data_IF_102285694839
#
_entry.id   IF_102285694839
#
_cell.length_a   1.000
_cell.length_b   1.000
_cell.length_c   1.000
_cell.angle_alpha   90.00
_cell.angle_beta   90.00
_cell.angle_gamma   90.00
#
_symmetry.space_group_name_H-M   'P 1'
#
loop_
_entity.id
_entity.type
_entity.pdbx_description
1 polymer ?
#
# COMPACT_ATOMS: atom_id res chain seq x y z
N UNK A 1 10.23 3.64 -0.43
CA UNK A 1 9.20 3.05 -0.79
C UNK A 1 8.53 1.87 -0.32
N UNK A 2 7.34 1.87 -0.27
CA UNK A 2 6.50 0.75 -0.05
C UNK A 2 5.33 0.41 -1.08
N UNK A 3 4.76 -0.45 -1.31
CA UNK A 3 3.79 -0.93 -2.16
C UNK A 3 2.38 -1.60 -1.61
N UNK A 4 1.28 -0.90 -2.16
CA UNK A 4 0.15 -1.99 -1.81
C UNK A 4 -0.81 -2.53 -3.35
N UNK A 5 -1.37 -4.00 -3.49
CA UNK A 5 -1.73 -3.99 -4.39
C UNK A 5 -3.64 -3.36 -4.17
N UNK A 6 -4.01 -2.79 -5.30
CA UNK A 6 -5.53 -2.64 -5.27
C UNK A 6 -6.28 -3.53 -6.59
N UNK A 7 -7.24 -3.74 -6.28
CA UNK A 7 -8.32 -3.95 -8.39
C UNK A 7 -8.38 -2.63 -8.54
N UNK A 8 -8.62 -2.61 -10.07
CA UNK A 8 -8.69 -1.98 -10.74
C UNK A 8 -10.30 -0.74 -10.31
N UNK A 9 -11.05 -1.57 -9.83
CA UNK A 9 -12.35 -1.11 -8.88
C UNK A 9 -11.98 0.07 -7.59
N UNK A 10 -10.72 -0.06 -6.90
CA UNK A 10 -10.46 0.22 -5.81
C UNK A 10 -9.54 1.05 -5.77
N UNK A 11 -8.74 0.80 -7.32
CA UNK A 11 -7.84 2.47 -7.70
C UNK A 11 -8.20 4.04 -7.20
N UNK A 12 -9.82 4.02 -7.90
CA UNK A 12 -9.92 5.84 -7.85
C UNK A 12 -10.32 6.08 -6.55
N UNK A 13 -10.91 5.07 -5.54
CA UNK A 13 -11.46 5.07 -4.04
C UNK A 13 -9.96 5.15 -3.25
N UNK A 14 -9.43 4.91 -3.04
CA UNK A 14 -7.93 4.28 -2.52
C UNK A 14 -7.22 5.89 -2.99
N UNK A 15 -6.67 6.37 -4.48
CA UNK A 15 -5.96 7.52 -4.56
C UNK A 15 -6.76 9.05 -4.13
N UNK A 16 -8.16 8.92 -4.00
CA UNK A 16 -8.84 9.85 -2.78
C UNK A 16 -9.22 9.80 -1.67
N UNK A 17 -8.84 8.60 -1.46
CA UNK A 17 -9.67 8.57 0.35
C UNK A 17 -7.82 7.59 1.04
N UNK A 18 -7.24 7.66 0.60
CA UNK A 18 -5.79 6.75 1.23
C UNK A 18 -6.05 5.12 1.37
N UNK A 19 -5.11 4.83 2.38
CA UNK A 19 -5.23 3.21 2.44
C UNK A 19 -5.82 3.41 4.08
N UNK A 20 -7.00 2.61 4.28
CA UNK A 20 -7.26 2.92 5.78
C UNK A 20 -7.35 1.18 6.15
N UNK A 21 -7.60 0.18 7.23
CA UNK A 21 -7.78 -0.76 7.45
C UNK A 21 -9.15 -0.87 7.39
N UNK A 22 -9.52 -2.24 6.69
CA UNK A 22 -10.55 -3.09 5.96
C UNK A 22 -10.64 -4.12 7.53
N UNK A 23 -10.11 -5.07 7.37
CA UNK A 23 -10.63 -6.12 7.77
C UNK A 23 -9.48 -6.85 8.82
N UNK A 24 -8.73 -6.13 8.46
CA UNK A 24 -7.49 -6.07 9.60
C UNK A 24 -6.83 -4.86 10.66
N UNK A 25 -6.50 -4.93 11.40
CA UNK A 25 -6.03 -3.77 12.92
C UNK A 25 -5.21 -2.97 11.86
N UNK A 26 -4.56 -2.89 11.09
CA UNK A 26 -3.10 -1.85 10.61
C UNK A 26 -3.73 -2.63 8.64
N UNK A 27 -2.92 -1.18 7.99
CA UNK A 27 -2.44 -1.12 6.43
C UNK A 27 -1.24 -2.47 6.12
N UNK A 28 -1.70 -3.21 5.30
CA UNK A 28 -0.17 -4.04 5.42
C UNK A 28 0.28 -3.57 3.79
N UNK A 29 1.56 -3.20 3.66
CA UNK A 29 2.46 -2.65 3.09
C UNK A 29 3.63 -3.72 2.09
N UNK A 30 3.87 -4.12 1.36
CA UNK A 30 4.68 -4.76 0.89
C UNK A 30 6.35 -3.66 0.72
N UNK A 31 7.58 -4.84 0.88
CA UNK A 31 9.31 -3.86 0.49
C UNK A 31 9.39 -3.86 -1.02
N UNK A 32 8.49 -4.89 -1.87
CA UNK A 32 8.57 -4.98 -3.03
C UNK A 32 7.77 -5.26 -4.40
N UNK A 33 7.78 -4.79 -5.32
CA UNK A 33 6.43 -4.79 -6.38
C UNK A 33 6.30 -6.04 -6.51
N UNK A 34 7.24 -6.89 -6.64
CA UNK A 34 6.71 -8.68 -6.91
C UNK A 34 6.55 -8.99 -5.85
N UNK A 35 6.03 -8.88 -4.21
CA UNK A 35 5.48 -9.46 -3.37
C UNK A 35 4.16 -8.34 -2.77
N UNK A 36 3.92 -7.30 -3.46
CA UNK A 36 3.07 -6.76 -3.58
C UNK A 36 1.87 -7.61 -4.77
N UNK A 37 2.60 -7.24 -6.16
CA UNK A 37 1.67 -8.54 -7.35
C UNK A 37 1.49 -9.44 -6.68
N UNK A 38 2.09 -10.44 -6.21
CA UNK A 38 1.89 -11.73 -5.52
C UNK A 38 0.55 -11.53 -4.24
N UNK A 39 0.87 -10.61 -3.13
CA UNK A 39 -0.30 -10.43 -2.53
C UNK A 39 -2.00 -9.86 -3.36
N UNK A 40 -1.16 -8.95 -4.18
CA UNK A 40 -2.31 -8.85 -5.16
C UNK A 40 -3.85 -9.59 -5.89
N UNK A 41 -2.91 -10.50 -6.39
CA UNK A 41 -2.91 -11.96 -7.27
C UNK A 41 -3.86 -13.09 -6.15
N UNK A 42 -3.78 -13.49 -5.11
CA UNK A 42 -4.68 -13.78 -4.11
C UNK A 42 -6.04 -13.10 -4.44
N UNK A 43 -6.32 -11.96 -4.22
CA UNK A 43 -8.01 -11.32 -5.13
C UNK A 43 -8.09 -11.15 -6.54
N UNK A 44 -7.61 -10.42 -7.31
CA UNK A 44 -7.48 -10.67 -8.14
C UNK A 44 -6.45 -10.89 -9.49
N UNK A 45 -7.04 -11.65 -10.68
CA UNK A 45 -6.05 -11.71 -11.67
C UNK A 45 -5.17 -10.57 -11.89
N UNK A 46 -5.56 -9.70 -11.79
CA UNK A 46 -4.87 -8.30 -12.41
C UNK A 46 -4.49 -7.47 -11.63
N UNK A 47 -4.03 -7.28 -10.43
CA UNK A 47 -3.91 -6.38 -9.72
C UNK A 47 -3.49 -5.07 -10.01
N UNK A 48 -3.55 -3.80 -9.44
CA UNK A 48 -2.71 -2.82 -9.90
C UNK A 48 -1.67 -2.52 -8.73
N UNK A 49 -0.84 -2.07 -8.90
CA UNK A 49 -0.37 -1.83 -7.87
C UNK A 49 0.26 -0.46 -7.99
N UNK A 50 0.09 0.20 -6.32
CA UNK A 50 0.32 1.09 -5.75
C UNK A 50 1.97 1.53 -5.06
N UNK A 51 2.66 3.02 -5.22
CA UNK A 51 3.53 3.59 -4.86
C UNK A 51 3.00 3.93 -3.36
N UNK A 52 4.11 4.20 -2.64
CA UNK A 52 3.72 4.44 -1.31
C UNK A 52 4.88 5.05 -0.69
N UNK A 53 5.02 7.02 -0.95
CA UNK A 53 6.15 7.28 -0.52
C UNK A 53 6.27 7.12 1.19
N UNK A 54 6.70 6.05 1.57
CA UNK A 54 6.99 5.94 2.95
C UNK A 54 8.22 6.55 4.05
N UNK A 55 9.43 7.24 3.16
CA UNK A 55 10.13 8.17 3.66
C UNK A 55 9.03 9.19 3.67
N UNK A 56 8.46 9.69 3.34
CA UNK A 56 7.79 11.16 3.38
C UNK A 56 6.76 11.01 4.64
N UNK A 57 5.67 9.63 4.82
CA UNK A 57 5.30 9.78 5.44
C UNK A 57 5.85 9.51 6.95
N UNK A 58 6.75 8.87 7.12
CA UNK A 58 7.44 8.54 8.28
C UNK A 58 7.86 9.82 8.94
N UNK A 59 8.56 10.75 7.69
CA UNK A 59 9.08 12.34 8.36
C UNK A 59 7.87 13.23 8.98
N UNK A 60 6.20 12.54 8.18
CA UNK A 60 5.92 13.56 8.74
C UNK A 60 4.79 13.42 9.64
N UNK A 61 5.40 12.19 10.71
CA UNK A 61 4.70 11.65 11.85
C UNK A 61 4.31 10.12 11.62
N UNK A 62 3.61 9.73 10.55
CA UNK A 62 3.21 8.60 10.29
C UNK A 62 4.21 7.27 10.86
N UNK A 63 3.67 6.12 11.80
CA UNK A 63 4.45 5.04 12.27
C UNK A 63 4.11 4.21 11.23
N UNK A 64 5.19 3.78 10.41
CA UNK A 64 5.75 2.27 9.99
C UNK A 64 6.51 1.45 10.14
N UNK A 65 5.81 0.51 10.47
CA UNK A 65 6.51 -0.41 11.20
C UNK A 65 7.18 -1.88 10.40
N UNK A 66 8.20 -2.17 10.36
CA UNK A 66 8.54 -3.58 9.36
C UNK A 66 8.02 -4.87 10.72
N UNK A 67 6.89 -5.67 9.56
CA UNK A 67 6.82 -6.42 10.52
C UNK A 67 7.07 -8.11 9.68
N UNK A 68 7.92 -8.08 8.96
CA UNK A 68 8.59 -9.13 8.42
C UNK A 68 9.59 -8.96 7.40
N UNK A 69 10.51 -9.70 6.33
CA UNK A 69 11.70 -9.97 5.78
C UNK A 69 11.04 -8.48 4.69
N UNK A 70 9.56 -8.55 4.05
CA UNK A 70 9.26 -8.12 2.96
C UNK A 70 8.04 -7.44 3.48
N UNK A 71 7.24 -7.52 4.70
CA UNK A 71 6.14 -6.87 5.02
C UNK A 71 6.27 -5.60 5.76
N UNK A 72 5.55 -4.46 5.67
CA UNK A 72 5.48 -3.40 6.56
C UNK A 72 3.83 -3.12 6.55
N UNK A 73 3.91 -2.93 7.83
CA UNK A 73 2.36 -2.15 9.02
C UNK A 73 2.45 -0.57 9.10
N UNK A 74 1.21 -0.44 8.58
CA UNK A 74 0.87 0.97 9.07
C UNK A 74 -0.40 1.49 9.55
N UNK A 75 -0.99 2.38 10.32
CA UNK A 75 -2.72 2.54 11.01
C UNK A 75 -2.76 2.76 9.79
N UNK A 76 -2.60 4.01 8.80
CA UNK A 76 -3.09 4.28 7.70
C UNK A 76 -2.22 5.31 6.86
N UNK A 77 -2.43 5.19 5.81
CA UNK A 77 -1.71 6.04 5.16
C UNK A 77 -2.68 7.00 3.76
N UNK A 78 -2.20 8.33 4.24
CA UNK A 78 -2.76 9.39 3.39
C UNK A 78 -2.67 9.78 2.23
N UNK A 79 -3.62 10.00 1.14
CA UNK A 79 -3.49 10.00 -0.27
C UNK A 79 -2.50 10.95 -0.95
N UNK A 80 -2.01 11.42 -0.05
CA UNK A 80 -0.74 12.17 -0.71
C UNK A 80 0.69 11.61 -0.69
N UNK A 81 0.72 10.61 -0.27
CA UNK A 81 1.66 9.61 -0.07
C UNK A 81 1.96 8.85 -0.95
N UNK A 82 0.32 8.13 -1.85
CA UNK A 82 0.17 7.51 -2.82
C UNK A 82 -0.20 7.79 -4.29
N UNK A 83 0.89 7.11 -4.94
CA UNK A 83 0.38 7.19 -6.57
C UNK A 83 0.53 5.97 -7.31
N UNK A 84 -0.07 5.84 -8.18
CA UNK A 84 -0.22 5.03 -9.25
C UNK A 84 1.33 4.24 -9.51
N UNK A 85 1.36 3.16 -9.51
CA UNK A 85 2.83 3.08 -9.61
C UNK A 85 3.21 2.82 -11.70
N UNK A 86 3.16 3.65 -11.95
CA UNK A 86 3.41 4.20 -13.72
C UNK A 86 4.99 3.48 -14.19
N UNK A 87 4.58 3.09 -15.38
CA UNK A 87 5.71 2.13 -16.40
C UNK A 87 7.09 3.38 -16.41
#
# INVERSE_FOLDING_TARGET
VLYYPVTEEELEFVLESGLHPSDRKKVHLSGTIEKAMEAGKVRTENPVILKIDAKSAIKDGLKIYKAGKDVYVADSIDKKYISKLEE
#
